data_IF_017368349636
#
_entry.id   IF_017368349636
#
_cell.length_a   1.000
_cell.length_b   1.000
_cell.length_c   1.000
_cell.angle_alpha   90.00
_cell.angle_beta   90.00
_cell.angle_gamma   90.00
#
_symmetry.space_group_name_H-M   'P 1'
#
loop_
_entity.id
_entity.type
_entity.pdbx_description
1 polymer ?
#
# COMPACT_ATOMS: atom_id res chain seq x y z
N UNK A 1 -35.33 19.59 1.98
CA UNK A 1 -36.06 19.16 1.49
C UNK A 1 -34.68 18.88 0.03
N UNK A 2 -34.30 18.06 0.05
CA UNK A 2 -33.18 17.62 -1.47
C UNK A 2 -33.78 17.05 -2.70
N UNK A 3 -33.73 18.37 -3.90
CA UNK A 3 -33.56 17.74 -4.99
C UNK A 3 -33.47 16.69 -5.67
N UNK A 4 -34.30 15.76 -6.10
CA UNK A 4 -33.87 14.50 -7.14
C UNK A 4 -33.21 15.37 -8.60
N UNK A 5 -31.69 15.53 -8.30
CA UNK A 5 -31.26 15.79 -9.60
C UNK A 5 -31.55 14.48 -10.41
N UNK A 6 -31.85 15.43 -11.83
CA UNK A 6 -32.14 14.12 -12.77
C UNK A 6 -30.63 13.87 -12.82
N UNK A 7 -30.83 12.49 -13.38
CA UNK A 7 -29.99 11.12 -13.95
C UNK A 7 -29.02 11.68 -14.78
N UNK A 8 -29.56 12.46 -15.39
CA UNK A 8 -28.15 13.51 -16.34
C UNK A 8 -27.49 14.30 -15.60
N UNK A 9 -27.87 14.99 -14.58
CA UNK A 9 -26.80 15.68 -13.69
C UNK A 9 -25.86 14.87 -13.11
N UNK A 10 -26.12 13.94 -12.64
CA UNK A 10 -25.72 12.81 -11.73
C UNK A 10 -24.54 12.44 -12.62
N UNK A 11 -24.99 12.23 -13.82
CA UNK A 11 -23.88 11.47 -14.45
C UNK A 11 -22.47 12.46 -14.69
N UNK A 12 -23.09 14.21 -14.98
CA UNK A 12 -22.33 14.79 -15.51
C UNK A 12 -21.00 15.33 -14.13
N UNK A 13 -21.80 15.58 -12.96
CA UNK A 13 -21.05 15.90 -11.65
C UNK A 13 -20.05 14.67 -11.06
N UNK A 14 -20.26 13.49 -11.22
CA UNK A 14 -19.79 12.33 -11.32
C UNK A 14 -18.54 12.03 -12.61
N UNK A 15 -18.71 12.56 -13.69
CA UNK A 15 -17.54 13.01 -14.24
C UNK A 15 -16.31 13.62 -14.12
N UNK A 16 -17.36 15.11 -13.60
CA UNK A 16 -16.33 16.07 -12.82
C UNK A 16 -15.38 15.95 -11.92
N UNK A 17 -15.81 15.16 -11.32
CA UNK A 17 -15.18 14.75 -9.68
C UNK A 17 -14.14 13.98 -9.70
N UNK A 18 -14.53 13.19 -10.97
CA UNK A 18 -13.33 11.95 -11.85
C UNK A 18 -12.46 12.72 -12.46
N UNK A 19 -12.53 14.09 -13.68
CA UNK A 19 -11.64 14.89 -13.98
C UNK A 19 -10.53 15.91 -12.80
N UNK A 20 -11.64 16.29 -11.26
CA UNK A 20 -11.04 17.11 -11.14
C UNK A 20 -10.19 16.46 -10.18
N UNK A 21 -10.29 14.75 -10.01
CA UNK A 21 -9.76 14.02 -9.36
C UNK A 21 -8.29 13.86 -10.03
N UNK A 22 -8.50 13.72 -11.39
CA UNK A 22 -7.23 13.10 -11.82
C UNK A 22 -6.13 14.52 -12.47
N UNK A 23 -6.93 15.50 -12.26
CA UNK A 23 -5.66 16.89 -12.53
C UNK A 23 -4.98 17.37 -11.15
N UNK A 24 -5.39 16.82 -10.09
CA UNK A 24 -5.09 16.57 -8.98
C UNK A 24 -3.92 15.81 -8.46
N UNK A 25 -3.94 14.28 -8.96
CA UNK A 25 -3.28 13.01 -8.60
C UNK A 25 -2.40 12.66 -9.49
N UNK A 26 -1.25 12.77 -8.88
CA UNK A 26 0.05 12.58 -10.18
C UNK A 26 0.14 10.64 -10.16
N UNK A 27 0.15 10.76 -11.48
CA UNK A 27 0.22 9.55 -12.39
C UNK A 27 0.88 8.61 -11.16
N UNK A 28 1.97 8.78 -10.43
CA UNK A 28 2.42 7.40 -9.70
C UNK A 28 1.94 7.31 -8.22
N UNK A 29 0.49 7.84 -7.79
CA UNK A 29 -0.31 7.68 -7.09
C UNK A 29 -1.72 6.98 -7.39
N UNK A 30 -1.92 6.89 -8.38
CA UNK A 30 -3.13 6.26 -9.13
C UNK A 30 -3.26 5.05 -8.82
N UNK A 31 -4.18 4.55 -8.03
CA UNK A 31 -4.53 3.22 -7.66
C UNK A 31 -4.21 2.26 -8.87
N UNK A 32 -3.74 0.85 -9.10
CA UNK A 32 -3.63 0.62 -9.82
C UNK A 32 -3.95 -1.18 -9.77
N UNK A 33 -4.64 -1.87 -10.90
CA UNK A 33 -5.32 -3.40 -10.25
C UNK A 33 -3.93 -4.11 -10.82
N UNK A 34 -3.60 -5.36 -10.35
CA UNK A 34 -2.68 -6.67 -10.80
C UNK A 34 -2.28 -6.56 -12.74
N UNK A 35 -2.91 -5.97 -13.51
CA UNK A 35 -2.87 -5.53 -14.86
C UNK A 35 -1.90 -4.26 -14.98
N UNK A 36 -1.69 -3.31 -14.03
CA UNK A 36 -1.50 -1.93 -14.15
C UNK A 36 -2.25 -0.93 -14.58
N UNK A 37 -3.35 -1.70 -14.75
CA UNK A 37 -4.74 -0.24 -15.29
C UNK A 37 -5.30 0.41 -14.09
N UNK A 38 -5.81 1.28 -14.38
CA UNK A 38 -6.28 2.50 -12.98
C UNK A 38 -7.59 1.03 -12.30
N UNK A 39 -7.58 0.83 -10.77
CA UNK A 39 -8.21 0.74 -10.20
C UNK A 39 -9.66 1.43 -10.26
N UNK A 40 -10.33 0.99 -11.31
CA UNK A 40 -11.60 1.54 -11.01
C UNK A 40 -12.33 1.37 -9.94
N UNK A 41 -12.74 0.55 -9.40
CA UNK A 41 -13.46 -0.01 -8.73
C UNK A 41 -12.92 1.00 -6.67
N UNK A 42 -11.47 0.92 -6.58
CA UNK A 42 -11.07 1.76 -5.68
C UNK A 42 -11.39 3.07 -5.74
N UNK A 43 -11.00 3.62 -7.25
CA UNK A 43 -11.27 4.66 -7.02
C UNK A 43 -12.51 5.37 -7.76
N UNK A 44 -13.39 4.78 -7.60
CA UNK A 44 -15.01 5.42 -7.83
C UNK A 44 -15.55 5.38 -6.10
N UNK A 45 -14.88 3.98 -5.39
CA UNK A 45 -15.19 4.01 -3.56
C UNK A 45 -14.59 5.49 -3.38
N UNK A 46 -13.22 5.67 -3.61
CA UNK A 46 -12.82 6.83 -3.11
C UNK A 46 -13.28 8.50 -3.69
N UNK A 47 -13.71 8.54 -4.78
CA UNK A 47 -14.79 9.75 -4.84
C UNK A 47 -16.12 9.61 -4.85
N UNK A 48 -16.93 8.14 -4.69
CA UNK A 48 -18.10 8.02 -3.83
C UNK A 48 -19.21 8.22 -5.10
N UNK A 49 -18.30 7.49 -6.32
CA UNK A 49 -18.91 6.98 -7.25
C UNK A 49 -19.48 5.79 -7.30
N UNK A 50 -20.95 5.48 -7.70
CA UNK A 50 -21.67 4.46 -7.69
C UNK A 50 -20.71 3.64 -8.76
N UNK A 51 -20.45 2.64 -9.01
CA UNK A 51 -19.50 1.68 -9.93
C UNK A 51 -20.57 1.01 -10.82
N UNK A 52 -21.93 0.80 -10.57
CA UNK A 52 -22.91 0.82 -11.69
C UNK A 52 -22.73 2.10 -12.91
N UNK A 53 -22.13 3.11 -12.39
CA UNK A 53 -22.56 4.48 -13.40
C UNK A 53 -21.58 4.26 -14.37
N UNK A 54 -20.31 3.47 -14.12
CA UNK A 54 -19.36 3.20 -15.02
C UNK A 54 -19.63 3.35 -16.18
N UNK A 55 -20.09 2.05 -16.41
CA UNK A 55 -21.03 1.51 -17.51
C UNK A 55 -21.85 2.05 -18.33
N UNK A 56 -22.43 3.06 -17.57
CA UNK A 56 -24.17 3.64 -18.20
C UNK A 56 -23.58 5.10 -18.45
N UNK A 57 -22.38 5.82 -18.03
CA UNK A 57 -22.04 7.00 -18.90
C UNK A 57 -20.49 6.65 -19.55
N UNK A 58 -20.68 7.39 -20.52
CA UNK A 58 -19.61 6.87 -21.47
C UNK A 58 -18.52 7.95 -21.49
N UNK A 59 -18.62 9.23 -20.77
CA UNK A 59 -17.77 10.13 -20.22
C UNK A 59 -16.46 10.04 -19.26
N UNK A 60 -17.35 9.12 -17.98
CA UNK A 60 -16.78 8.52 -17.00
C UNK A 60 -15.98 7.24 -17.89
N UNK A 61 -16.59 6.52 -18.56
CA UNK A 61 -15.64 5.43 -19.03
C UNK A 61 -14.57 5.73 -19.94
N UNK A 62 -14.71 6.93 -20.76
CA UNK A 62 -13.57 7.86 -21.28
C UNK A 62 -12.17 8.34 -20.72
N UNK A 63 -12.48 8.66 -19.68
CA UNK A 63 -12.28 9.23 -18.98
C UNK A 63 -11.13 8.25 -18.02
N UNK A 64 -11.50 7.30 -17.94
CA UNK A 64 -10.51 5.98 -17.29
C UNK A 64 -10.30 5.15 -18.32
N UNK A 65 -10.37 5.53 -19.52
CA UNK A 65 -9.88 4.94 -20.77
C UNK A 65 -8.21 5.43 -21.22
N UNK A 66 -8.35 6.95 -20.99
CA UNK A 66 -7.16 7.85 -21.34
C UNK A 66 -6.39 8.01 -20.06
N UNK A 67 -7.12 7.52 -18.29
CA UNK A 67 -6.38 7.41 -17.59
C UNK A 67 -5.52 6.05 -17.74
N UNK A 68 -5.83 5.07 -18.53
CA UNK A 68 -5.27 3.50 -18.21
C UNK A 68 -4.47 3.87 -19.84
N UNK A 69 -4.36 4.75 -20.63
CA UNK A 69 -3.56 4.97 -21.60
C UNK A 69 -2.32 5.74 -21.28
N UNK A 70 -2.78 6.66 -20.41
CA UNK A 70 -1.90 7.77 -19.80
C UNK A 70 -1.04 7.11 -18.72
N UNK A 71 -1.41 5.60 -17.97
CA UNK A 71 -0.64 4.75 -16.95
C UNK A 71 0.71 4.04 -17.93
N UNK A 72 -0.21 3.29 -19.13
CA UNK A 72 0.66 2.65 -19.91
C UNK A 72 2.13 2.97 -20.54
N UNK A 73 1.92 4.01 -21.12
CA UNK A 73 2.41 5.55 -21.41
C UNK A 73 3.74 5.88 -20.85
N UNK A 74 3.01 6.24 -19.27
CA UNK A 74 4.46 6.45 -18.15
C UNK A 74 5.13 5.06 -17.69
N UNK A 75 4.31 3.97 -17.85
CA UNK A 75 5.13 2.24 -17.45
C UNK A 75 6.18 2.56 -18.63
N UNK A 76 5.63 2.30 -19.85
CA UNK A 76 6.74 2.33 -20.86
C UNK A 76 8.26 3.02 -20.43
N UNK A 77 8.01 4.31 -20.18
CA UNK A 77 9.03 5.46 -20.16
C UNK A 77 10.51 4.18 -19.58
N UNK A 78 11.40 4.39 -20.32
CA UNK A 78 12.98 3.39 -19.63
C UNK A 78 13.17 3.70 -18.79
N UNK A 79 12.89 4.86 -18.10
CA UNK A 79 13.83 5.13 -16.85
C UNK A 79 13.33 4.95 -15.33
N UNK A 80 12.44 3.72 -15.62
CA UNK A 80 11.70 3.20 -14.57
C UNK A 80 11.77 1.82 -14.46
N UNK A 81 12.41 1.03 -15.77
CA UNK A 81 12.84 -0.10 -15.40
C UNK A 81 13.44 -0.60 -13.53
N UNK A 82 12.61 -1.26 -13.05
CA UNK A 82 12.77 -1.17 -11.54
C UNK A 82 13.98 -1.07 -11.63
N UNK A 83 14.83 -0.63 -10.28
CA UNK A 83 16.09 -0.79 -9.28
C UNK A 83 16.22 -2.52 -9.37
N UNK A 84 17.29 -2.98 -9.94
CA UNK A 84 17.44 -4.56 -10.01
C UNK A 84 16.98 -5.08 -8.38
N UNK A 85 15.90 -6.05 -8.16
CA UNK A 85 15.57 -6.04 -7.13
C UNK A 85 16.45 -7.49 -6.39
N UNK A 86 17.59 -7.52 -6.55
CA UNK A 86 18.31 -8.61 -6.73
C UNK A 86 19.72 -7.96 -5.71
N UNK A 87 19.96 -6.66 -5.74
CA UNK A 87 21.24 -6.33 -4.42
C UNK A 87 20.34 -6.19 -3.17
N UNK A 88 19.40 -4.62 -3.18
CA UNK A 88 18.88 -4.18 -2.22
C UNK A 88 17.89 -5.25 -1.30
N UNK A 89 17.82 -6.63 -1.87
CA UNK A 89 16.74 -7.07 -1.12
C UNK A 89 17.74 -8.61 -0.74
N UNK A 90 18.99 -8.40 -0.87
CA UNK A 90 20.00 -9.85 0.33
C UNK A 90 20.47 -8.91 0.99
N UNK A 91 20.91 -7.31 1.14
CA UNK A 91 21.04 -6.52 2.79
C UNK A 91 20.05 -6.56 3.31
N UNK A 92 18.75 -5.71 2.97
CA UNK A 92 18.06 -6.34 3.52
C UNK A 92 17.17 -7.44 4.28
N UNK A 93 16.97 -8.54 3.41
CA UNK A 93 17.08 -9.46 4.52
C UNK A 93 18.09 -10.17 5.13
N UNK A 94 19.09 -9.91 5.18
CA UNK A 94 20.20 -10.42 5.94
C UNK A 94 19.92 -9.18 7.30
N UNK A 95 19.67 -7.88 6.60
CA UNK A 95 19.00 -7.01 8.41
C UNK A 95 18.04 -7.52 8.84
N UNK A 96 17.07 -7.96 7.87
CA UNK A 96 16.06 -8.49 8.82
C UNK A 96 16.43 -10.34 9.41
N UNK A 97 17.01 -10.63 8.75
CA UNK A 97 17.92 -11.75 9.68
C UNK A 97 18.43 -11.60 11.25
N UNK A 98 18.86 -10.76 11.27
CA UNK A 98 19.99 -10.42 11.95
C UNK A 98 19.31 -9.97 13.47
N UNK A 99 18.35 -9.01 12.91
CA UNK A 99 16.78 -8.57 13.52
C UNK A 99 16.21 -9.21 14.48
N UNK A 100 15.71 -10.14 13.37
CA UNK A 100 14.80 -11.18 14.09
C UNK A 100 15.91 -12.05 15.08
N UNK A 101 16.98 -12.49 15.30
CA UNK A 101 17.72 -13.04 15.69
C UNK A 101 18.13 -12.17 17.20
N UNK A 102 18.91 -11.15 17.04
CA UNK A 102 18.45 -10.04 18.41
C UNK A 102 17.18 -10.48 19.21
N UNK A 103 16.24 -10.06 18.73
CA UNK A 103 15.16 -10.24 19.03
C UNK A 103 14.59 -11.86 19.95
N UNK A 104 14.70 -12.81 19.02
CA UNK A 104 14.85 -14.20 20.09
C UNK A 104 15.52 -14.47 21.25
N UNK A 105 16.86 -13.77 20.96
CA UNK A 105 17.87 -13.72 22.45
C UNK A 105 17.32 -12.91 23.34
N UNK A 106 16.81 -11.47 22.96
CA UNK A 106 16.13 -10.64 23.99
C UNK A 106 14.95 -11.61 24.66
N UNK A 107 14.00 -12.05 23.95
CA UNK A 107 13.34 -13.04 24.01
C UNK A 107 13.28 -14.37 25.12
N UNK A 108 14.68 -14.87 24.72
CA UNK A 108 15.23 -15.78 25.79
C UNK A 108 15.26 -15.27 26.90
N UNK A 109 16.24 -14.34 26.99
CA UNK A 109 16.88 -13.75 28.35
C UNK A 109 15.39 -13.07 29.28
N UNK A 110 14.56 -12.43 28.45
CA UNK A 110 13.11 -11.49 29.18
C UNK A 110 12.28 -13.09 30.07
N UNK A 111 12.34 -14.49 29.46
CA UNK A 111 12.01 -15.34 29.87
C UNK A 111 12.38 -16.35 30.88
N UNK A 112 14.07 -16.08 30.96
CA UNK A 112 14.93 -16.14 32.07
C UNK A 112 14.87 -15.79 33.25
N UNK A 113 14.62 -14.22 32.91
CA UNK A 113 14.43 -13.28 34.15
C UNK A 113 12.87 -13.33 34.71
N UNK A 114 11.97 -13.73 33.75
CA UNK A 114 10.68 -13.95 34.74
C UNK A 114 10.55 -15.12 35.21
N UNK A 115 11.54 -16.50 34.67
CA UNK A 115 11.76 -17.16 35.49
C UNK A 115 12.23 -17.52 37.01
N UNK A 116 13.21 -16.61 37.01
CA UNK A 116 14.07 -15.99 38.26
C UNK A 116 13.15 -15.54 39.37
N UNK A 117 12.43 -14.27 38.68
CA UNK A 117 11.22 -13.68 39.78
C UNK A 117 10.26 -14.78 40.09
N UNK A 118 9.99 -15.38 39.12
CA UNK A 118 8.73 -16.45 39.46
C UNK A 118 8.95 -16.88 40.35
N UNK A 119 10.85 -18.20 40.46
CA UNK A 119 10.99 -18.67 40.92
C UNK A 119 11.61 -18.24 42.56
N UNK A 120 12.28 -16.83 42.27
CA UNK A 120 12.83 -16.59 43.51
C UNK A 120 14.49 -16.76 43.45
N UNK A 121 14.99 -17.24 42.57
CA UNK A 121 15.93 -17.67 42.72
C UNK A 121 17.27 -16.46 42.66
N UNK A 122 18.20 -15.69 43.72
CA UNK A 122 18.68 -14.47 43.83
C UNK A 122 20.05 -15.17 43.19
N UNK A 123 20.89 -15.10 42.32
CA UNK A 123 22.30 -15.38 41.13
C UNK A 123 23.26 -14.73 42.35
N UNK A 124 23.40 -15.09 43.12
CA UNK A 124 24.62 -14.62 43.89
C UNK A 124 25.50 -15.62 43.81
N UNK A 125 25.64 -16.53 43.28
CA UNK A 125 26.54 -17.77 42.85
C UNK A 125 26.87 -18.18 42.30
N UNK A 126 27.13 -17.71 40.77
CA UNK A 126 27.81 -17.89 39.82
C UNK A 126 29.02 -17.61 39.63
N UNK A 127 30.20 -18.53 40.22
CA UNK A 127 31.43 -17.91 39.74
C UNK A 127 31.69 -17.85 38.42
N UNK A 128 32.24 -16.52 37.82
CA UNK A 128 32.42 -16.66 36.21
C UNK A 128 33.62 -17.38 36.09
N UNK A 129 34.33 -18.47 36.19
CA UNK A 129 35.44 -19.03 34.94
C UNK A 129 35.65 -18.26 33.89
N UNK A 130 36.47 -17.47 34.34
CA UNK A 130 37.04 -17.12 32.63
C UNK A 130 38.22 -18.09 32.50
N UNK A 131 37.99 -18.58 31.01
CA UNK A 131 39.00 -19.02 29.95
C UNK A 131 40.14 -17.90 29.29
#
# INVERSE_FOLDING_TARGET
>A
MSANASSLEKKLENAARLRTWKSQTNLSQVPVNQFGKAARKTICEMLKIPTSTVGTNDELFTLFKTLDDELDEWRKQPNRKGVPKTSLTAELQDECRALRSAFAEQGTAMKLLQYLEDNGISLRTVPISRP
#
